data_IF_428201754265
#
_entry.id   IF_428201754265
#
_cell.length_a   1.000
_cell.length_b   1.000
_cell.length_c   1.000
_cell.angle_alpha   90.00
_cell.angle_beta   90.00
_cell.angle_gamma   90.00
#
_symmetry.space_group_name_H-M   'P 1'
#
loop_
_entity.id
_entity.type
_entity.pdbx_description
1 polymer ?
#
# COMPACT_ATOMS: atom_id res chain seq x y z
N UNK A 1 -9.69 -7.60 -21.71
CA UNK A 1 -10.57 -6.44 -20.40
C UNK A 1 -10.09 -7.41 -18.75
N UNK A 2 -10.12 -6.15 -17.70
CA UNK A 2 -9.78 -6.56 -16.71
C UNK A 2 -10.95 -7.39 -16.14
N UNK A 3 -11.16 -8.57 -15.16
CA UNK A 3 -11.85 -8.95 -14.52
C UNK A 3 -12.32 -8.42 -14.06
N UNK A 4 -11.72 -7.51 -13.04
CA UNK A 4 -12.63 -6.41 -11.99
C UNK A 4 -12.92 -5.94 -12.47
N UNK A 5 -13.14 -4.73 -13.46
CA UNK A 5 -13.75 -3.85 -14.26
C UNK A 5 -15.07 -4.19 -14.68
N UNK A 6 -15.49 -5.57 -15.30
CA UNK A 6 -16.22 -6.52 -15.50
C UNK A 6 -16.94 -6.68 -14.24
N UNK A 7 -16.74 -6.98 -13.62
CA UNK A 7 -17.10 -7.30 -12.12
C UNK A 7 -17.78 -5.83 -11.80
N UNK A 8 -17.11 -4.62 -11.61
CA UNK A 8 -17.11 -3.53 -11.11
C UNK A 8 -18.93 -3.01 -11.79
N UNK A 9 -18.26 -3.09 -13.40
CA UNK A 9 -19.45 -2.62 -14.14
C UNK A 9 -20.90 -3.40 -14.10
N UNK A 10 -20.73 -4.71 -13.57
CA UNK A 10 -21.82 -5.40 -13.92
C UNK A 10 -22.75 -5.16 -12.19
N UNK A 11 -22.24 -4.60 -11.50
CA UNK A 11 -22.56 -4.09 -9.97
C UNK A 11 -23.40 -2.98 -10.09
N UNK A 12 -23.08 -1.99 -10.83
CA UNK A 12 -23.10 -0.62 -10.89
C UNK A 12 -24.50 -0.43 -10.37
N UNK A 13 -24.92 0.46 -9.85
CA UNK A 13 -26.39 0.95 -9.15
C UNK A 13 -27.05 -0.36 -8.49
N UNK A 14 -26.45 -1.59 -7.97
CA UNK A 14 -26.27 -2.59 -7.32
C UNK A 14 -26.56 -2.41 -5.54
N UNK A 15 -27.24 -3.08 -4.90
CA UNK A 15 -27.12 -3.07 -2.96
C UNK A 15 -25.62 -3.13 -3.09
N UNK A 16 -25.02 -2.77 -2.04
CA UNK A 16 -23.59 -2.27 -1.65
C UNK A 16 -23.04 -4.08 -1.65
N UNK A 17 -23.57 -5.17 -1.09
CA UNK A 17 -23.22 -6.14 -1.00
C UNK A 17 -22.77 -6.99 -2.09
N UNK A 18 -22.92 -6.18 -2.98
CA UNK A 18 -22.67 -6.79 -4.98
C UNK A 18 -21.31 -6.80 -4.57
N UNK A 19 -20.03 -5.49 -4.11
CA UNK A 19 -19.19 -5.57 -3.56
C UNK A 19 -18.21 -6.87 -3.44
N UNK A 20 -18.89 -7.84 -2.77
CA UNK A 20 -18.37 -8.95 -2.34
C UNK A 20 -18.13 -9.81 -3.40
N UNK A 21 -18.46 -9.55 -4.53
CA UNK A 21 -18.31 -10.26 -5.77
C UNK A 21 -16.57 -9.62 -6.38
N UNK A 22 -16.21 -8.57 -6.08
CA UNK A 22 -14.77 -8.00 -6.46
C UNK A 22 -13.84 -8.82 -5.06
N UNK A 23 -14.24 -9.73 -4.48
CA UNK A 23 -13.23 -10.27 -3.66
C UNK A 23 -11.86 -11.24 -4.88
N UNK A 24 -10.88 -11.01 -4.71
CA UNK A 24 -9.92 -11.83 -4.97
C UNK A 24 -8.42 -11.10 -5.56
N UNK A 25 -7.96 -11.96 -6.62
CA UNK A 25 -6.66 -11.73 -6.70
C UNK A 25 -6.80 -10.78 -8.89
N UNK A 26 -6.06 -10.06 -8.69
CA UNK A 26 -6.30 -9.44 -10.11
C UNK A 26 -4.62 -9.06 -10.78
N UNK A 27 -4.59 -8.99 -11.93
CA UNK A 27 -2.90 -8.93 -12.76
C UNK A 27 -3.31 -7.84 -13.14
N UNK A 28 -2.50 -6.59 -12.93
CA UNK A 28 -2.39 -5.15 -13.53
C UNK A 28 -1.34 -5.19 -14.05
N UNK A 29 -0.79 -4.50 -15.15
CA UNK A 29 0.74 -4.07 -15.64
C UNK A 29 1.06 -3.62 -13.80
N UNK A 30 2.76 -4.30 -14.19
CA UNK A 30 3.82 -4.04 -13.20
C UNK A 30 3.28 -4.37 -11.66
N UNK A 31 2.23 -4.44 -11.57
CA UNK A 31 1.63 -5.11 -10.12
C UNK A 31 0.73 -6.28 -10.03
N UNK A 32 0.37 -7.11 -8.89
CA UNK A 32 -0.66 -7.92 -8.43
C UNK A 32 -1.30 -7.11 -7.11
N UNK A 33 -2.53 -6.85 -7.85
CA UNK A 33 -3.74 -6.62 -6.63
C UNK A 33 -4.61 -7.47 -5.93
N UNK A 34 -4.93 -7.31 -4.84
CA UNK A 34 -5.19 -8.29 -3.93
C UNK A 34 -6.47 -7.71 -2.80
N UNK A 35 -7.42 -8.18 -2.93
CA UNK A 35 -8.76 -7.78 -2.24
C UNK A 35 -9.11 -8.88 -1.23
N UNK A 36 -8.43 -8.65 0.10
CA UNK A 36 -8.68 -9.54 0.66
C UNK A 36 -9.74 -10.03 1.37
N UNK A 37 -10.35 -8.45 1.71
CA UNK A 37 -11.73 -8.07 2.24
C UNK A 37 -12.28 -7.18 1.98
N UNK A 38 -13.64 -7.59 1.35
CA UNK A 38 -14.47 -6.52 1.33
C UNK A 38 -15.58 -5.99 2.57
N UNK A 39 -15.89 -4.76 2.47
CA UNK A 39 -16.41 -4.36 3.52
C UNK A 39 -17.99 -4.56 3.19
N UNK A 40 -19.00 -4.74 4.53
CA UNK A 40 -20.23 -4.55 4.77
C UNK A 40 -21.18 -3.82 4.41
N UNK A 41 -20.83 -2.86 4.75
CA UNK A 41 -21.21 -1.46 4.61
C UNK A 41 -20.70 -0.13 3.90
N UNK A 42 -21.23 1.15 3.28
CA UNK A 42 -20.33 2.34 3.61
C UNK A 42 -19.72 2.94 4.36
N UNK A 43 -20.25 2.47 5.79
CA UNK A 43 -19.86 2.89 7.07
C UNK A 43 -19.13 2.18 8.13
N UNK A 44 -18.86 0.73 7.60
CA UNK A 44 -18.23 -0.31 8.22
C UNK A 44 -16.59 0.23 8.41
N UNK A 45 -15.51 -0.85 8.51
CA UNK A 45 -14.28 -0.77 8.73
C UNK A 45 -13.51 -0.97 7.12
N UNK A 46 -13.12 0.00 6.27
CA UNK A 46 -12.36 -0.03 5.16
C UNK A 46 -12.07 -1.73 4.47
N UNK A 47 -12.51 -2.04 3.21
CA UNK A 47 -11.85 -2.71 2.57
C UNK A 47 -10.13 -3.42 2.40
N UNK A 48 -9.99 -4.24 2.86
CA UNK A 48 -8.46 -4.56 2.84
C UNK A 48 -7.83 -5.04 1.81
N UNK A 49 -7.11 -4.29 1.50
CA UNK A 49 -6.35 -4.57 -0.32
C UNK A 49 -4.82 -4.64 -0.41
N UNK A 50 -3.78 -5.72 -0.69
CA UNK A 50 -2.83 -5.58 -0.88
C UNK A 50 -2.59 -5.32 -2.47
N UNK A 51 -0.93 -4.86 -2.61
CA UNK A 51 -0.77 -5.05 -3.69
C UNK A 51 0.54 -5.51 -3.73
N UNK A 52 0.97 -6.21 -4.38
CA UNK A 52 2.62 -6.98 -5.01
C UNK A 52 3.03 -6.70 -5.92
N UNK A 53 4.61 -6.59 -5.83
CA UNK A 53 5.24 -5.90 -6.92
C UNK A 53 6.25 -6.52 -6.46
N UNK A 54 6.70 -7.73 -7.59
CA UNK A 54 8.31 -8.40 -8.04
C UNK A 54 9.52 -7.89 -7.70
N UNK A 55 10.26 -7.93 -7.14
CA UNK A 55 11.96 -7.46 -6.38
C UNK A 55 12.69 -7.25 -7.35
N UNK A 56 12.63 -7.65 -8.50
CA UNK A 56 13.21 -7.37 -9.88
C UNK A 56 12.73 -6.18 -10.72
N UNK A 57 11.13 -6.19 -10.48
CA UNK A 57 10.67 -5.44 -11.20
C UNK A 57 10.46 -4.28 -10.70
N UNK A 58 10.51 -4.21 -9.46
CA UNK A 58 10.53 -2.89 -8.54
C UNK A 58 12.23 -2.38 -8.66
N UNK A 59 13.25 -2.86 -8.78
CA UNK A 59 14.10 -1.92 -9.30
C UNK A 59 15.09 -1.90 -8.32
N UNK A 60 15.02 -2.10 -6.95
CA UNK A 60 15.29 -1.67 -5.73
C UNK A 60 16.75 -2.04 -5.36
N UNK A 61 18.20 -2.01 -5.24
CA UNK A 61 19.15 -2.82 -5.16
C UNK A 61 18.39 -3.65 -4.02
N UNK A 62 19.77 -4.72 -3.76
CA UNK A 62 19.41 -5.64 -2.67
C UNK A 62 20.10 -5.29 -1.54
N UNK A 63 20.71 -4.35 -1.42
CA UNK A 63 21.95 -3.52 -0.40
C UNK A 63 20.76 -3.04 0.85
N UNK A 64 19.35 -2.88 0.06
CA UNK A 64 18.76 -1.97 1.09
C UNK A 64 18.19 -3.24 1.99
N UNK A 65 18.16 -4.64 1.64
CA UNK A 65 17.34 -5.25 2.09
C UNK A 65 19.00 -6.94 2.73
N UNK A 66 19.60 -6.29 2.76
CA UNK A 66 20.81 -7.25 3.00
C UNK A 66 20.94 -7.75 4.89
N UNK A 67 20.30 -6.42 5.68
CA UNK A 67 19.84 -6.78 7.12
C UNK A 67 18.94 -6.64 7.42
N UNK A 68 18.59 -7.35 8.95
CA UNK A 68 17.48 -6.84 9.13
C UNK A 68 17.38 -5.35 9.69
N UNK A 69 17.86 -4.49 10.31
CA UNK A 69 18.01 -3.27 10.57
C UNK A 69 17.66 -2.57 8.98
N UNK A 70 18.64 -2.99 8.02
CA UNK A 70 18.23 -1.73 6.89
C UNK A 70 16.94 -2.61 6.15
N UNK A 71 16.66 -4.05 5.96
CA UNK A 71 15.35 -4.43 5.61
C UNK A 71 14.15 -3.62 6.67
N UNK A 72 13.86 -3.47 7.98
CA UNK A 72 12.79 -2.87 8.39
C UNK A 72 12.89 -1.33 8.37
N UNK A 73 14.16 -0.65 7.89
CA UNK A 73 14.06 1.21 7.90
C UNK A 73 12.97 1.25 6.12
N UNK A 74 14.15 0.07 5.11
CA UNK A 74 13.01 -0.21 3.78
C UNK A 74 11.58 -0.11 3.82
N UNK A 75 11.05 -0.97 4.88
CA UNK A 75 9.78 -1.30 5.04
C UNK A 75 8.84 0.01 5.32
N UNK A 76 9.79 0.40 6.38
CA UNK A 76 9.44 1.92 7.04
C UNK A 76 8.95 3.01 5.72
N UNK A 77 10.39 3.35 4.94
CA UNK A 77 10.57 3.96 3.79
C UNK A 77 9.47 3.32 2.86
N UNK A 78 9.22 2.63 2.41
CA UNK A 78 8.02 2.30 1.74
C UNK A 78 6.85 2.57 2.23
N UNK A 79 6.27 2.38 3.12
CA UNK A 79 5.46 2.73 3.98
C UNK A 79 5.09 4.03 3.83
N UNK A 80 5.80 5.20 4.36
CA UNK A 80 5.57 6.13 4.03
C UNK A 80 5.66 6.99 2.57
N UNK A 81 5.88 6.31 1.46
CA UNK A 81 6.19 6.93 0.50
C UNK A 81 5.15 6.33 -0.19
N UNK A 82 4.09 5.36 0.21
CA UNK A 82 3.07 5.06 -0.37
C UNK A 82 2.18 5.53 0.20
N UNK A 83 2.09 6.21 1.36
CA UNK A 83 1.49 7.77 2.42
C UNK A 83 1.30 8.64 1.40
N UNK A 84 2.50 9.16 1.24
CA UNK A 84 2.73 10.38 0.32
C UNK A 84 1.98 10.42 -0.98
N UNK A 85 2.40 9.44 -1.72
CA UNK A 85 1.48 9.06 -3.41
C UNK A 85 0.21 9.11 -2.81
N UNK A 86 -0.51 8.14 -1.96
CA UNK A 86 -1.57 8.60 -1.58
C UNK A 86 -2.58 9.97 -1.27
N UNK A 87 -1.74 11.04 -0.80
CA UNK A 87 -1.98 12.27 0.03
C UNK A 87 -2.06 13.08 -1.41
N UNK A 88 -1.17 12.42 -2.25
CA UNK A 88 -0.83 13.40 -3.58
C UNK A 88 -2.11 12.81 -4.95
N UNK A 89 -2.05 11.88 -4.86
CA UNK A 89 -3.47 11.26 -6.22
C UNK A 89 -4.90 10.39 -5.54
N UNK A 90 -4.91 10.35 -4.10
CA UNK A 90 -6.32 9.92 -4.08
C UNK A 90 -6.97 11.23 -3.78
N UNK A 91 -8.27 11.51 -4.60
CA UNK A 91 -9.15 12.33 -4.69
C UNK A 91 -10.14 12.75 -3.29
N UNK A 92 -9.97 11.29 -2.38
CA UNK A 92 -11.43 11.23 -1.46
C UNK A 92 -12.97 11.76 -2.20
N UNK A 93 -13.50 11.15 -0.78
CA UNK A 93 -14.98 11.79 -1.14
C UNK A 93 -16.02 11.31 -1.86
N UNK A 94 -15.63 10.19 -2.15
CA UNK A 94 -16.71 9.66 -3.69
C UNK A 94 -17.89 9.05 -3.02
N UNK A 95 -18.95 10.02 -2.07
CA UNK A 95 -20.39 9.42 -1.77
C UNK A 95 -20.33 9.16 -0.25
N UNK A 96 -21.40 8.29 0.41
CA UNK A 96 -21.28 7.90 1.31
C UNK A 96 -20.31 7.72 2.89
N UNK A 97 -20.29 8.14 4.13
CA UNK A 97 -19.44 7.21 4.76
C UNK A 97 -17.77 7.19 4.17
N UNK A 98 -17.07 6.09 4.32
CA UNK A 98 -15.85 6.13 4.40
C UNK A 98 -15.31 5.92 2.58
N UNK A 99 -16.74 6.15 1.71
CA UNK A 99 -16.30 6.04 0.24
C UNK A 99 -15.44 6.74 -0.24
N UNK A 100 -14.54 6.59 -1.32
CA UNK A 100 -12.97 7.00 -1.59
C UNK A 100 -12.33 7.13 -0.61
N UNK A 101 -12.31 6.91 0.81
CA UNK A 101 -10.71 6.45 1.45
C UNK A 101 -9.74 5.82 0.52
N UNK A 102 -8.37 6.27 0.29
CA UNK A 102 -7.42 5.38 0.25
C UNK A 102 -6.49 5.54 1.26
N UNK A 103 -6.18 4.30 2.24
CA UNK A 103 -5.35 4.63 3.45
C UNK A 103 -4.26 3.33 3.92
N UNK A 104 -3.53 3.88 4.32
CA UNK A 104 -2.24 2.76 4.71
C UNK A 104 -1.90 2.79 6.74
N UNK A 105 -1.97 2.37 6.96
CA UNK A 105 -1.41 2.28 8.56
C UNK A 105 -0.01 2.82 8.65
N UNK A 106 0.34 3.79 8.99
CA UNK A 106 1.82 4.43 9.08
C UNK A 106 2.28 4.74 10.70
N UNK A 107 3.29 4.60 10.59
CA UNK A 107 3.79 4.81 12.51
C UNK A 107 3.97 6.42 12.46
N UNK A 108 4.19 6.09 13.95
CA UNK A 108 4.86 7.94 14.01
C UNK A 108 6.46 8.30 13.72
N UNK A 109 6.98 8.85 14.82
CA UNK A 109 8.49 9.24 14.65
C UNK A 109 9.28 7.96 14.79
N UNK A 110 8.83 6.77 14.98
CA UNK A 110 9.61 5.59 14.90
C UNK A 110 9.86 5.01 13.54
N UNK A 111 10.76 3.88 13.68
CA UNK A 111 10.91 3.26 12.78
C UNK A 111 10.72 1.79 13.32
N UNK A 112 9.69 1.25 13.04
CA UNK A 112 8.86 0.05 13.66
C UNK A 112 8.56 -1.30 12.43
N UNK A 113 9.28 -2.47 12.79
CA UNK A 113 8.95 -3.52 12.24
C UNK A 113 7.54 -3.61 12.07
N UNK A 114 6.83 -3.64 10.75
CA UNK A 114 5.37 -3.46 10.80
C UNK A 114 4.60 -4.66 9.29
N UNK A 115 3.43 -4.71 9.75
CA UNK A 115 2.93 -5.40 8.50
C UNK A 115 1.82 -4.61 7.41
N UNK A 116 2.44 -3.37 7.38
CA UNK A 116 1.59 -3.03 6.82
C UNK A 116 2.80 -2.65 5.00
N UNK A 117 4.01 -2.71 4.87
CA UNK A 117 4.60 -3.18 4.09
C UNK A 117 5.78 -4.44 4.80
N UNK A 118 5.94 -5.82 3.66
CA UNK A 118 5.78 -6.73 3.85
C UNK A 118 7.08 -7.64 2.87
N UNK A 119 8.26 -7.80 2.66
CA UNK A 119 9.29 -8.34 1.90
C UNK A 119 9.18 -9.63 2.01
N UNK A 120 9.29 -10.39 0.82
CA UNK A 120 9.53 -12.07 0.69
C UNK A 120 10.67 -12.30 -0.17
N UNK A 121 10.71 -13.40 -0.39
CA UNK A 121 12.07 -13.52 -1.34
C UNK A 121 11.75 -13.53 -2.91
N UNK A 122 10.28 -13.14 -3.29
CA UNK A 122 10.26 -12.63 -4.72
C UNK A 122 9.51 -11.38 -4.79
N UNK A 123 9.18 -10.80 -3.45
CA UNK A 123 7.72 -9.32 -3.69
C UNK A 123 8.14 -8.64 -2.61
N UNK A 124 7.78 -7.76 -2.61
CA UNK A 124 7.12 -6.07 -2.03
C UNK A 124 5.62 -6.09 -1.74
N UNK A 125 5.34 -6.57 -0.80
CA UNK A 125 4.06 -6.24 -0.46
C UNK A 125 3.26 -5.47 0.34
N UNK A 126 2.74 -4.59 -0.34
CA UNK A 126 1.93 -3.20 0.74
C UNK A 126 0.45 -3.04 0.51
N UNK A 127 -0.17 -3.29 2.36
CA UNK A 127 -1.34 -3.41 2.49
C UNK A 127 -1.71 -2.31 3.39
N UNK A 128 -2.76 -1.77 2.79
CA UNK A 128 -3.87 -0.51 2.56
C UNK A 128 -5.02 -1.06 2.75
N UNK A 129 -6.18 -0.01 3.11
CA UNK A 129 -7.65 -0.01 3.18
C UNK A 129 -8.04 0.96 2.05
N UNK A 130 -8.92 0.21 1.37
CA UNK A 130 -10.31 1.11 0.38
C UNK A 130 -11.32 1.42 1.18
N UNK A 131 -12.40 2.29 0.69
CA UNK A 131 -12.95 3.02 1.27
C UNK A 131 -14.25 2.74 -0.23
N UNK A 132 -15.08 1.85 -0.20
CA UNK A 132 -15.61 1.34 -1.57
C UNK A 132 -16.65 2.07 -1.62
N UNK A 133 -17.01 2.64 -3.01
CA UNK A 133 -17.74 4.00 -3.04
C UNK A 133 -19.13 3.75 -3.88
N UNK A 134 -19.98 4.19 -2.70
CA UNK A 134 -21.50 4.42 -2.85
C UNK A 134 -22.10 5.25 -1.91
N UNK A 135 -23.44 5.75 -2.67
CA UNK A 135 -24.58 6.29 -2.65
C UNK A 135 -25.26 6.12 -1.62
N UNK A 136 -25.83 5.57 -0.46
CA UNK A 136 -26.40 5.24 0.60
C UNK A 136 -25.41 3.82 0.40
N UNK A 137 -26.50 3.04 0.05
CA UNK A 137 -26.05 2.14 -0.46
C UNK A 137 -25.95 1.25 -1.24
N UNK A 138 -26.34 2.06 -2.60
CA UNK A 138 -26.16 1.82 -3.84
C UNK A 138 -24.44 1.89 -4.53
N UNK A 139 -24.14 0.70 -5.31
CA UNK A 139 -22.69 0.82 -5.64
C UNK A 139 -22.44 2.13 -6.93
N UNK A 140 -21.05 2.48 -6.96
CA UNK A 140 -21.16 3.60 -7.41
C UNK A 140 -19.65 3.00 -8.77
N UNK A 141 -20.05 2.57 -9.67
CA UNK A 141 -18.84 1.66 -10.03
C UNK A 141 -18.20 2.69 -10.98
N UNK A 142 -18.60 3.71 -11.33
CA UNK A 142 -17.63 4.46 -11.97
C UNK A 142 -16.46 5.21 -11.20
N UNK A 143 -17.15 5.32 -10.04
CA UNK A 143 -16.11 6.00 -9.11
C UNK A 143 -15.23 4.65 -8.38
N UNK A 144 -15.41 3.64 -8.52
CA UNK A 144 -14.88 2.63 -7.96
C UNK A 144 -13.39 2.43 -9.02
N UNK A 145 -13.97 2.36 -10.47
CA UNK A 145 -13.56 2.45 -11.47
C UNK A 145 -12.12 3.00 -11.33
N UNK A 146 -12.30 4.69 -11.29
CA UNK A 146 -11.53 5.72 -10.76
C UNK A 146 -10.40 4.91 -9.80
N UNK A 147 -10.57 4.91 -8.65
CA UNK A 147 -9.79 4.03 -7.56
C UNK A 147 -8.81 3.25 -8.09
N UNK A 148 -9.29 2.04 -8.62
CA UNK A 148 -8.50 1.19 -8.88
C UNK A 148 -7.63 0.87 -10.26
N UNK A 149 -8.33 1.85 -11.26
CA UNK A 149 -7.54 1.57 -12.29
C UNK A 149 -6.45 2.81 -13.02
N UNK A 150 -7.33 4.54 -12.31
CA UNK A 150 -6.08 5.11 -11.67
C UNK A 150 -5.64 5.81 -10.79
N UNK A 151 -5.93 5.62 -9.56
CA UNK A 151 -5.47 6.51 -8.86
C UNK A 151 -4.19 4.91 -8.07
N UNK A 152 -5.07 3.90 -7.71
CA UNK A 152 -3.90 2.91 -6.76
C UNK A 152 -2.56 2.50 -7.81
N UNK A 153 -3.40 2.49 -9.70
CA UNK A 153 -2.01 2.46 -10.12
C UNK A 153 -0.62 3.40 -10.37
N UNK A 154 -1.05 4.81 -10.16
CA UNK A 154 -0.74 5.57 -10.17
C UNK A 154 -0.06 6.03 -8.78
N UNK A 155 -0.82 5.54 -7.65
CA UNK A 155 -0.22 5.66 -5.88
C UNK A 155 0.90 4.77 -6.50
N UNK A 156 1.10 3.32 -7.06
CA UNK A 156 1.95 2.30 -6.65
C UNK A 156 3.14 2.62 -7.44
N UNK A 157 2.98 3.17 -8.67
CA UNK A 157 4.13 3.24 -9.61
C UNK A 157 4.94 5.27 -9.26
N UNK A 158 4.39 5.52 -8.54
CA UNK A 158 4.87 6.88 -7.77
C UNK A 158 5.71 6.63 -6.68
N UNK A 159 5.69 5.03 -5.87
CA UNK A 159 5.87 4.97 -3.88
C UNK A 159 6.86 3.53 -4.49
N UNK A 160 6.34 3.03 -5.43
CA UNK A 160 6.89 1.17 -5.46
C UNK A 160 8.13 1.00 -6.57
N UNK A 161 8.74 1.72 -7.27
CA UNK A 161 9.66 1.44 -8.42
C UNK A 161 10.61 2.47 -7.86
N UNK A 162 11.81 2.19 -7.59
CA UNK A 162 13.54 2.75 -7.51
C UNK A 162 13.51 3.86 -8.69
N UNK A 163 13.25 4.07 -9.78
CA UNK A 163 13.25 5.03 -10.91
C UNK A 163 12.81 6.18 -10.51
N UNK A 164 11.25 5.76 -9.61
CA UNK A 164 10.55 6.84 -9.22
C UNK A 164 10.90 7.30 -7.55
N UNK A 165 12.06 6.75 -7.11
CA UNK A 165 12.32 6.97 -5.66
C UNK A 165 13.03 7.87 -5.53
N UNK A 166 13.74 8.49 -4.29
CA UNK A 166 14.11 9.74 -3.93
C UNK A 166 15.58 8.63 -3.29
N UNK A 167 15.97 7.99 -3.98
CA UNK A 167 17.57 7.42 -3.54
C UNK A 167 18.08 7.86 -2.57
N UNK A 168 18.21 9.36 -2.15
CA UNK A 168 18.75 10.38 -1.42
C UNK A 168 18.48 9.76 -0.23
N UNK A 169 16.75 10.35 -0.12
CA UNK A 169 15.87 10.21 1.04
C UNK A 169 15.96 8.37 1.46
N UNK A 170 15.66 7.64 0.78
CA UNK A 170 15.96 6.04 0.72
C UNK A 170 17.11 5.94 1.72
N UNK A 171 18.32 6.46 0.99
CA UNK A 171 20.00 5.62 1.89
C UNK A 171 19.60 6.19 2.81
N UNK A 172 19.42 7.76 3.38
CA UNK A 172 19.40 8.22 4.71
C UNK A 172 18.88 7.20 5.51
N UNK A 173 17.49 7.68 5.34
CA UNK A 173 16.47 6.70 5.95
C UNK A 173 17.19 5.61 6.22
N UNK A 174 17.41 4.50 5.43
CA UNK A 174 18.28 3.14 5.83
C UNK A 174 19.65 3.07 6.63
N UNK A 175 20.58 3.72 6.20
CA UNK A 175 21.69 3.92 7.07
C UNK A 175 21.82 4.90 8.59
N UNK A 176 20.90 5.59 8.70
CA UNK A 176 20.33 6.11 9.94
C UNK A 176 20.06 5.01 10.74
N UNK A 177 19.02 4.00 10.72
CA UNK A 177 18.43 3.38 11.07
C UNK A 177 19.31 1.93 11.36
N UNK A 178 20.45 1.87 10.75
CA UNK A 178 21.13 0.97 10.91
C UNK A 178 22.57 1.19 12.03
N UNK A 179 22.70 2.72 11.94
CA UNK A 179 23.69 3.29 12.23
C UNK A 179 23.37 3.24 13.66
N UNK A 180 21.85 4.09 14.19
CA UNK A 180 21.17 3.80 15.62
C UNK A 180 21.25 1.82 16.08
N UNK A 181 21.07 1.27 15.26
CA UNK A 181 20.95 -0.24 15.24
C UNK A 181 22.09 -0.66 15.80
N UNK A 182 23.37 -0.09 15.35
CA UNK A 182 24.65 -0.47 15.73
C UNK A 182 25.02 -0.07 16.94
N UNK A 183 24.82 1.27 16.85
CA UNK A 183 25.17 1.86 18.41
C UNK A 183 24.69 1.65 19.69
N UNK A 184 22.99 0.85 19.43
CA UNK A 184 22.29 0.39 20.39
C UNK A 184 22.82 -0.88 20.54
N UNK A 185 23.45 -2.08 19.75
CA UNK A 185 23.69 -3.35 19.88
C UNK A 185 24.86 -3.62 20.29
N UNK A 186 26.16 -2.97 19.78
CA UNK A 186 27.73 -2.82 19.83
C UNK A 186 28.20 -1.93 20.19
N UNK A 187 27.70 -0.73 20.55
CA UNK A 187 28.62 0.56 20.82
C UNK A 187 28.58 0.67 22.53
N UNK A 188 26.87 0.87 22.72
CA UNK A 188 26.56 1.49 24.27
C UNK A 188 27.04 0.19 25.16
N UNK A 189 26.81 -1.11 24.81
CA UNK A 189 27.33 -2.49 25.73
C UNK A 189 28.56 -2.33 25.97
N UNK A 190 29.59 -2.11 24.47
CA UNK A 190 31.21 -1.92 25.56
C UNK A 190 31.36 -0.57 26.11
N UNK A 191 30.77 0.41 26.29
CA UNK A 191 30.94 1.57 27.36
C UNK A 191 29.97 1.52 28.41
N UNK A 192 29.39 0.52 28.65
CA UNK A 192 28.49 -0.23 29.84
C UNK A 192 27.39 0.53 30.23
N UNK A 193 26.98 1.34 28.94
CA UNK A 193 25.38 1.92 28.92
C UNK A 193 24.36 1.61 28.16
#
# INVERSE_FOLDING_TARGET
MNRLKQILIRINHKGYKAYKDIKGTYNFPGFRLCIDHVQGDPFAAPSRVCVQIGLKESGFPSHYISNKSREIAFRDFMTRSFREAIINVAKGNRGTGKSGLIQIDVPGQEILDRTSCVINSESIEIRFFVGLPAQGRIVLAQQAIEMFFREIPEIVHGSLYFKNTDEKALRLHVDINEDQDYIRNEILPRHGL
#
